data_IF_603553203519
#
_entry.id   IF_603553203519
#
_cell.length_a   1.000
_cell.length_b   1.000
_cell.length_c   1.000
_cell.angle_alpha   90.00
_cell.angle_beta   90.00
_cell.angle_gamma   90.00
#
_symmetry.space_group_name_H-M   'P 1'
#
loop_
_entity.id
_entity.type
_entity.pdbx_description
1 polymer ?
#
# COMPACT_ATOMS: atom_id res chain seq x y z
N UNK A 1 -1.12 -6.41 23.90
CA UNK A 1 -0.46 -7.06 23.32
C UNK A 1 0.08 -8.19 24.15
N UNK A 2 -0.26 -9.36 23.51
CA UNK A 2 0.27 -10.86 24.10
C UNK A 2 1.32 -11.28 23.41
N UNK A 3 2.69 -11.43 24.58
CA UNK A 3 4.21 -11.40 24.19
C UNK A 3 4.14 -12.99 23.16
N UNK A 4 4.67 -13.93 22.32
CA UNK A 4 4.75 -14.92 21.75
C UNK A 4 4.96 -16.23 22.88
N UNK A 5 4.69 -17.04 22.31
CA UNK A 5 4.82 -18.42 23.36
C UNK A 5 6.17 -18.77 22.70
N UNK A 6 7.01 -18.95 23.92
CA UNK A 6 8.31 -19.71 24.24
C UNK A 6 8.37 -21.22 24.48
N UNK A 7 7.18 -21.79 23.94
CA UNK A 7 6.97 -23.27 23.85
C UNK A 7 7.79 -23.97 22.92
N UNK A 8 8.21 -24.99 22.57
CA UNK A 8 8.77 -25.60 21.76
C UNK A 8 10.27 -24.45 20.93
N UNK A 9 10.48 -23.10 21.17
CA UNK A 9 11.23 -22.38 20.73
C UNK A 9 12.92 -23.02 20.78
N UNK A 10 13.03 -23.96 21.39
CA UNK A 10 14.67 -24.99 21.71
C UNK A 10 14.65 -25.83 20.40
N UNK A 11 13.56 -25.85 20.00
CA UNK A 11 13.15 -27.05 18.93
C UNK A 11 13.05 -26.62 17.70
N UNK A 12 12.86 -24.93 17.64
CA UNK A 12 12.33 -24.62 16.19
C UNK A 12 13.63 -23.81 15.67
N UNK A 13 14.38 -22.87 16.95
CA UNK A 13 15.48 -21.90 16.89
C UNK A 13 16.65 -22.78 16.57
N UNK A 14 17.71 -22.21 16.04
CA UNK A 14 19.14 -22.70 16.12
C UNK A 14 19.32 -21.96 17.22
N UNK A 15 20.70 -22.73 18.10
CA UNK A 15 21.55 -22.26 19.36
C UNK A 15 21.83 -20.48 19.61
N UNK A 16 22.46 -20.30 18.21
CA UNK A 16 22.84 -18.97 17.42
C UNK A 16 22.27 -18.33 17.47
N UNK A 17 21.23 -18.12 16.80
CA UNK A 17 20.03 -17.13 16.68
C UNK A 17 18.93 -17.16 17.86
N UNK A 18 18.61 -18.24 18.18
CA UNK A 18 18.35 -18.06 19.64
C UNK A 18 18.66 -17.21 20.99
N UNK A 19 20.22 -17.23 20.97
CA UNK A 19 21.05 -15.91 22.15
C UNK A 19 21.03 -14.94 21.08
N UNK A 20 20.73 -14.51 19.58
CA UNK A 20 21.14 -13.64 19.30
C UNK A 20 19.79 -12.82 19.52
N UNK A 21 18.76 -13.26 19.50
CA UNK A 21 17.33 -12.57 19.81
C UNK A 21 17.45 -11.99 20.99
N UNK A 22 17.70 -12.95 21.98
CA UNK A 22 17.62 -12.93 23.53
C UNK A 22 18.80 -11.95 24.35
N UNK A 23 19.71 -11.83 23.29
CA UNK A 23 21.27 -11.06 24.09
C UNK A 23 21.35 -9.73 22.84
N UNK A 24 21.42 -9.83 21.50
CA UNK A 24 21.79 -9.12 20.73
C UNK A 24 21.20 -8.00 19.91
N UNK A 25 19.49 -8.30 20.26
CA UNK A 25 18.24 -8.22 20.13
C UNK A 25 18.17 -8.36 18.23
N UNK A 26 18.37 -9.28 18.11
CA UNK A 26 18.37 -9.78 16.38
C UNK A 26 16.62 -9.73 16.33
N UNK A 27 16.12 -9.10 15.10
CA UNK A 27 14.66 -9.39 14.76
C UNK A 27 14.80 -9.78 13.16
N UNK A 28 13.63 -10.20 13.10
CA UNK A 28 12.99 -10.91 11.36
C UNK A 28 11.73 -10.47 11.21
N UNK A 29 11.35 -9.44 11.78
CA UNK A 29 10.18 -9.08 11.16
C UNK A 29 10.30 -7.40 11.46
N UNK A 30 10.84 -6.71 10.07
CA UNK A 30 11.27 -5.53 10.31
C UNK A 30 9.96 -4.42 10.80
N UNK A 31 8.58 -4.76 10.24
CA UNK A 31 7.15 -4.47 10.47
C UNK A 31 6.69 -4.36 11.94
N UNK A 32 6.87 -5.72 12.70
CA UNK A 32 6.74 -5.26 14.42
C UNK A 32 7.48 -4.11 15.22
N UNK A 33 7.40 -3.64 15.49
CA UNK A 33 8.00 -1.98 16.16
C UNK A 33 7.97 -2.60 17.67
N UNK A 34 6.78 -3.69 18.15
CA UNK A 34 6.86 -3.84 19.82
C UNK A 34 8.53 -4.82 19.62
N UNK A 35 9.07 -4.75 20.20
CA UNK A 35 10.41 -5.30 21.07
C UNK A 35 10.08 -6.34 22.20
N UNK A 36 11.13 -7.34 22.63
CA UNK A 36 11.36 -7.85 23.21
C UNK A 36 11.86 -7.16 24.98
N UNK A 37 11.57 -7.20 25.80
CA UNK A 37 12.71 -6.55 26.81
C UNK A 37 14.24 -7.02 26.98
N UNK A 38 15.03 -6.18 27.68
CA UNK A 38 16.45 -6.51 27.41
C UNK A 38 17.16 -7.13 28.74
N UNK A 39 17.08 -8.16 28.81
CA UNK A 39 17.53 -8.34 30.29
C UNK A 39 18.63 -8.92 30.87
N UNK A 40 19.79 -8.60 29.81
CA UNK A 40 20.95 -8.65 29.62
C UNK A 40 21.32 -9.95 30.03
N UNK A 41 22.47 -9.94 29.29
CA UNK A 41 23.09 -11.88 29.27
C UNK A 41 23.25 -12.80 30.59
N UNK A 42 23.35 -11.87 31.80
CA UNK A 42 23.40 -12.53 32.72
C UNK A 42 22.31 -12.93 33.49
N UNK A 43 21.36 -12.36 33.10
CA UNK A 43 20.14 -12.98 33.45
C UNK A 43 19.30 -14.25 32.37
N UNK A 44 19.53 -13.90 31.22
CA UNK A 44 18.50 -14.67 30.19
C UNK A 44 20.01 -15.34 29.55
N UNK A 45 21.43 -15.79 29.94
CA UNK A 45 21.93 -16.08 28.86
C UNK A 45 22.27 -17.60 29.00
N UNK A 46 21.70 -18.31 29.79
CA UNK A 46 21.28 -19.82 30.23
C UNK A 46 20.13 -20.41 29.18
N UNK A 47 19.22 -19.10 29.20
CA UNK A 47 18.13 -19.94 28.45
C UNK A 47 17.87 -20.65 27.58
N UNK A 48 18.79 -20.06 26.43
CA UNK A 48 19.38 -21.07 25.12
C UNK A 48 19.00 -22.84 25.34
N UNK A 49 19.90 -22.70 26.41
CA UNK A 49 20.14 -24.21 26.74
C UNK A 49 19.46 -25.37 27.35
N UNK A 50 18.56 -24.04 28.37
CA UNK A 50 17.39 -25.32 29.36
C UNK A 50 16.22 -25.42 27.76
N UNK A 51 16.16 -24.46 26.87
CA UNK A 51 14.99 -24.97 26.06
C UNK A 51 15.29 -25.82 25.27
N UNK A 52 16.68 -25.82 24.44
CA UNK A 52 16.80 -27.22 23.94
C UNK A 52 16.61 -28.56 24.54
N UNK A 53 16.89 -28.37 26.06
CA UNK A 53 16.83 -29.86 26.48
C UNK A 53 15.51 -30.17 26.79
N UNK A 54 14.25 -29.06 27.16
CA UNK A 54 13.35 -28.97 27.41
C UNK A 54 11.93 -29.36 25.92
N UNK A 55 12.63 -28.51 24.75
CA UNK A 55 11.57 -28.60 23.68
C UNK A 55 12.79 -29.74 22.80
N UNK A 56 11.35 -30.94 23.11
CA UNK A 56 11.91 -32.05 21.66
C UNK A 56 11.27 -32.10 20.90
N UNK A 57 11.07 -32.07 19.60
CA UNK A 57 10.17 -32.90 18.50
C UNK A 57 10.54 -34.61 17.80
N UNK A 58 9.35 -35.16 17.97
CA UNK A 58 9.71 -36.54 17.09
C UNK A 58 10.82 -36.59 16.19
N UNK A 59 11.47 -37.58 16.20
CA UNK A 59 12.64 -37.88 14.59
C UNK A 59 11.71 -37.93 13.50
N UNK A 60 12.50 -37.83 12.44
CA UNK A 60 11.41 -37.59 11.10
C UNK A 60 13.06 -37.68 10.50
N UNK A 61 12.47 -38.39 9.53
CA UNK A 61 13.68 -38.64 7.92
C UNK A 61 13.72 -37.81 7.28
N UNK A 62 14.90 -37.18 6.83
CA UNK A 62 14.80 -36.22 5.63
C UNK A 62 14.64 -37.22 4.76
N UNK A 63 14.12 -36.57 3.21
CA UNK A 63 14.45 -37.03 1.90
C UNK A 63 15.81 -36.68 1.48
N UNK A 64 16.68 -37.44 0.72
CA UNK A 64 17.98 -37.24 0.39
C UNK A 64 17.43 -37.02 -1.23
N UNK A 65 18.14 -36.47 -1.65
CA UNK A 65 18.39 -36.02 -3.46
C UNK A 65 20.13 -36.31 -3.87
N UNK A 66 20.46 -37.29 -4.77
CA UNK A 66 21.29 -37.33 -5.08
C UNK A 66 22.10 -36.35 -5.75
N UNK A 67 21.75 -35.24 -6.17
CA UNK A 67 22.66 -33.99 -6.96
C UNK A 67 21.90 -32.99 -6.06
N UNK A 68 22.79 -32.36 -5.24
CA UNK A 68 22.43 -31.22 -4.37
C UNK A 68 21.55 -30.20 -5.44
N UNK A 69 22.28 -29.67 -6.41
CA UNK A 69 22.29 -28.75 -7.60
C UNK A 69 21.09 -28.57 -7.85
N UNK A 70 20.29 -30.00 -8.78
CA UNK A 70 19.61 -30.40 -8.66
C UNK A 70 18.05 -30.16 -7.57
N UNK A 71 18.35 -30.76 -6.64
CA UNK A 71 17.45 -30.44 -4.87
C UNK A 71 17.54 -28.83 -5.15
N UNK A 72 18.15 -28.18 -4.99
CA UNK A 72 18.32 -26.63 -5.56
C UNK A 72 17.60 -26.20 -6.71
N UNK A 73 17.29 -26.73 -7.73
CA UNK A 73 16.78 -26.10 -9.32
C UNK A 73 15.18 -26.61 -8.43
N UNK A 74 15.10 -27.43 -7.88
CA UNK A 74 13.68 -28.26 -7.68
C UNK A 74 12.94 -27.29 -6.62
N UNK A 75 13.76 -26.78 -5.64
CA UNK A 75 13.40 -25.84 -4.53
C UNK A 75 13.26 -24.25 -5.21
N UNK A 76 13.86 -24.08 -6.30
CA UNK A 76 13.85 -22.27 -6.80
C UNK A 76 12.16 -23.01 -7.41
N UNK A 77 12.29 -23.54 -8.07
CA UNK A 77 10.91 -23.60 -8.92
C UNK A 77 9.88 -23.75 -7.85
N UNK A 78 9.66 -24.54 -6.64
CA UNK A 78 8.69 -24.92 -5.72
C UNK A 78 8.50 -23.67 -5.03
N UNK A 79 9.33 -22.84 -4.56
CA UNK A 79 9.06 -21.65 -3.76
C UNK A 79 8.03 -20.52 -4.94
N UNK A 80 8.91 -20.52 -6.13
CA UNK A 80 8.38 -19.58 -6.77
C UNK A 80 6.61 -19.82 -7.21
N UNK A 81 6.26 -18.60 -7.71
CA UNK A 81 5.24 -18.61 -8.56
C UNK A 81 4.52 -19.27 -9.63
N UNK A 82 5.00 -20.51 -9.91
CA UNK A 82 4.78 -21.70 -10.54
C UNK A 82 4.21 -22.85 -9.75
N UNK A 83 5.08 -22.92 -8.44
CA UNK A 83 5.15 -23.94 -7.44
C UNK A 83 4.14 -24.45 -6.94
N UNK A 84 4.33 -23.61 -5.39
CA UNK A 84 3.86 -23.20 -4.16
C UNK A 84 3.50 -21.97 -3.71
N UNK A 85 4.44 -21.13 -4.58
CA UNK A 85 4.01 -19.81 -4.56
C UNK A 85 4.57 -19.23 -3.24
N UNK A 86 5.57 -19.38 -2.76
CA UNK A 86 5.89 -18.73 -1.26
C UNK A 86 6.13 -17.64 -1.48
N UNK A 87 6.63 -17.12 -2.27
CA UNK A 87 7.09 -15.84 -2.55
C UNK A 87 5.95 -14.68 -2.65
N UNK A 88 4.58 -15.26 -2.39
CA UNK A 88 3.56 -14.10 -2.29
C UNK A 88 2.69 -13.30 -1.32
N UNK A 89 3.97 -14.51 0.05
CA UNK A 89 3.51 -13.75 0.90
C UNK A 89 4.84 -13.88 1.72
N UNK A 90 5.79 -14.50 1.67
CA UNK A 90 7.37 -14.27 2.28
C UNK A 90 7.91 -13.33 1.55
N UNK A 91 8.63 -12.28 2.73
CA UNK A 91 9.68 -11.48 1.92
C UNK A 91 10.97 -12.07 1.07
N UNK A 92 11.53 -11.94 -0.18
CA UNK A 92 12.78 -12.20 -0.02
C UNK A 92 13.95 -11.39 -0.58
N UNK A 93 15.08 -11.30 0.02
CA UNK A 93 16.22 -10.47 -0.28
C UNK A 93 15.51 -9.15 0.22
N UNK A 94 14.71 -8.98 1.20
CA UNK A 94 14.31 -7.36 1.97
C UNK A 94 13.37 -7.06 1.02
N UNK A 95 13.13 -7.43 -0.34
CA UNK A 95 11.81 -7.49 -1.13
C UNK A 95 10.38 -8.02 -0.67
N UNK A 96 9.61 -7.13 0.08
CA UNK A 96 8.57 -7.37 0.75
C UNK A 96 7.36 -8.00 -0.47
N UNK A 97 6.88 -9.20 0.05
CA UNK A 97 5.88 -9.89 -0.63
C UNK A 97 4.64 -8.01 -0.44
N UNK A 98 3.66 -8.02 -1.58
CA UNK A 98 2.73 -6.84 -2.21
C UNK A 98 1.46 -7.47 -0.97
N UNK A 99 1.28 -9.18 -0.37
CA UNK A 99 -0.07 -9.41 -0.24
C UNK A 99 0.21 -8.86 1.76
N UNK A 100 0.93 -9.46 2.47
CA UNK A 100 1.29 -9.66 3.53
C UNK A 100 2.82 -9.97 4.15
N UNK A 101 3.58 -9.47 4.12
CA UNK A 101 4.96 -9.45 4.56
C UNK A 101 5.33 -10.34 5.58
N UNK A 102 5.71 -11.22 5.01
CA UNK A 102 6.03 -12.88 6.39
C UNK A 102 7.63 -12.92 6.15
N UNK A 103 8.43 -13.30 7.13
CA UNK A 103 9.58 -13.42 7.43
C UNK A 103 10.55 -13.98 6.13
N UNK A 104 11.11 -13.65 5.97
CA UNK A 104 12.60 -13.87 4.67
C UNK A 104 12.90 -14.82 4.57
N UNK A 105 12.16 -15.17 3.43
CA UNK A 105 12.66 -16.88 2.99
C UNK A 105 14.38 -17.00 3.15
N UNK A 106 15.27 -16.28 3.04
CA UNK A 106 16.54 -16.01 2.65
C UNK A 106 17.21 -15.86 4.24
N UNK A 107 16.20 -16.08 5.21
CA UNK A 107 16.57 -16.38 6.14
C UNK A 107 16.31 -17.56 6.97
N UNK A 108 15.54 -18.49 6.59
CA UNK A 108 14.99 -19.62 7.23
C UNK A 108 15.88 -20.35 7.65
N UNK A 109 17.15 -20.98 6.65
CA UNK A 109 18.41 -21.55 6.75
C UNK A 109 18.82 -21.49 7.93
N UNK A 110 19.21 -19.97 8.08
CA UNK A 110 20.19 -19.76 9.69
C UNK A 110 19.27 -19.42 10.86
N UNK A 111 17.86 -19.59 10.99
CA UNK A 111 16.99 -19.28 11.82
C UNK A 111 16.64 -20.79 12.43
N UNK A 112 16.25 -21.61 11.66
CA UNK A 112 15.14 -22.21 12.11
C UNK A 112 16.47 -23.87 12.06
N UNK A 113 16.15 -24.68 12.97
CA UNK A 113 16.13 -26.50 12.96
C UNK A 113 16.05 -26.88 11.54
N UNK A 114 16.45 -27.74 11.21
CA UNK A 114 15.67 -28.25 9.87
C UNK A 114 14.77 -29.26 10.02
N UNK A 115 15.09 -30.21 11.37
CA UNK A 115 13.87 -30.68 11.92
C UNK A 115 12.46 -30.31 12.26
N UNK A 116 12.67 -29.14 12.89
CA UNK A 116 11.11 -28.44 13.14
C UNK A 116 10.80 -27.93 11.37
N UNK A 117 11.40 -27.81 10.65
CA UNK A 117 11.30 -26.76 9.37
C UNK A 117 10.37 -28.14 8.54
N UNK A 118 10.76 -29.12 9.12
CA UNK A 118 9.62 -30.62 8.37
C UNK A 118 8.51 -30.91 8.75
N UNK A 119 8.64 -30.70 10.04
CA UNK A 119 7.30 -31.06 10.96
C UNK A 119 6.53 -29.98 10.96
N UNK A 120 7.24 -28.25 10.80
CA UNK A 120 6.17 -27.41 10.27
C UNK A 120 5.71 -27.12 8.87
N UNK A 121 6.61 -27.55 7.67
CA UNK A 121 6.11 -27.69 6.55
C UNK A 121 4.94 -28.43 6.49
N UNK A 122 4.90 -29.70 6.75
CA UNK A 122 4.22 -31.34 6.96
C UNK A 122 2.83 -30.30 7.61
N UNK A 123 2.72 -29.59 8.57
CA UNK A 123 1.23 -29.54 9.67
C UNK A 123 1.66 -28.30 9.84
N UNK A 124 1.35 -26.93 9.44
CA UNK A 124 1.48 -25.42 9.74
C UNK A 124 0.69 -25.20 10.85
N UNK A 125 -0.37 -25.75 10.70
CA UNK A 125 -1.99 -25.23 11.93
C UNK A 125 -1.07 -26.03 13.61
N UNK A 126 -0.64 -26.82 13.16
CA UNK A 126 -0.55 -27.94 14.40
C UNK A 126 0.37 -27.35 15.22
N UNK A 127 1.55 -25.86 14.30
CA UNK A 127 2.42 -25.14 15.05
C UNK A 127 2.07 -23.87 15.25
N UNK A 128 1.05 -23.00 15.11
CA UNK A 128 0.69 -22.11 14.48
C UNK A 128 -0.85 -21.96 14.28
N UNK A 129 -1.50 -21.82 15.37
CA UNK A 129 -3.24 -21.91 15.04
C UNK A 129 -3.20 -20.81 14.73
N UNK A 130 -4.58 -20.89 13.80
CA UNK A 130 -5.01 -19.46 12.56
C UNK A 130 -3.23 -19.30 11.65
N UNK A 131 -2.77 -19.74 11.73
CA UNK A 131 -1.66 -19.19 10.88
C UNK A 131 -2.30 -19.55 9.13
N UNK A 132 -1.63 -18.04 8.37
CA UNK A 132 -2.36 -17.85 7.22
C UNK A 132 -1.49 -18.74 6.26
N UNK A 133 -0.47 -19.72 6.51
CA UNK A 133 -0.02 -20.07 6.21
C UNK A 133 -0.73 -21.67 5.29
N UNK A 134 -0.50 -21.77 4.20
CA UNK A 134 -1.35 -23.35 3.78
C UNK A 134 -1.04 -24.69 4.65
N UNK A 135 -1.64 -25.63 4.38
CA UNK A 135 -0.96 -27.25 4.09
C UNK A 135 -0.80 -27.19 2.67
N UNK A 136 0.11 -27.33 2.15
CA UNK A 136 0.78 -27.78 0.84
C UNK A 136 0.35 -29.39 0.79
N UNK A 137 0.29 -29.95 1.93
CA UNK A 137 0.61 -31.63 1.99
C UNK A 137 -0.73 -31.94 2.49
N UNK A 138 -1.84 -31.33 2.38
CA UNK A 138 -2.71 -32.12 3.01
C UNK A 138 -3.31 -33.57 3.43
N UNK A 139 -2.91 -34.27 4.48
CA UNK A 139 -2.79 -35.98 4.29
C UNK A 139 -1.77 -36.40 3.34
N UNK A 140 -1.03 -36.12 3.77
CA UNK A 140 0.71 -36.18 3.35
C UNK A 140 0.63 -36.41 1.96
N UNK A 141 0.04 -35.83 1.17
CA UNK A 141 -0.13 -35.72 -0.52
C UNK A 141 -0.06 -34.17 -0.97
N UNK A 142 0.44 -34.05 -1.85
CA UNK A 142 0.65 -32.80 -2.54
C UNK A 142 -0.56 -32.16 -2.85
N UNK A 143 -0.91 -30.82 -2.15
CA UNK A 143 -1.64 -30.40 -3.15
C UNK A 143 -2.00 -30.14 -4.48
N UNK A 144 -0.95 -30.05 -5.19
CA UNK A 144 -0.73 -30.22 -6.41
C UNK A 144 -0.16 -31.05 -7.19
N UNK A 145 -1.21 -31.87 -7.76
CA UNK A 145 -0.78 -32.95 -8.60
C UNK A 145 0.42 -32.81 -9.78
N UNK A 146 0.68 -31.60 -10.14
CA UNK A 146 1.39 -31.40 -11.52
C UNK A 146 3.07 -31.31 -10.89
N UNK A 147 3.32 -30.78 -9.47
CA UNK A 147 4.48 -30.77 -8.76
C UNK A 147 5.03 -32.21 -8.54
N UNK A 148 6.30 -32.52 -9.23
CA UNK A 148 6.66 -33.84 -9.01
C UNK A 148 7.11 -34.12 -7.59
N UNK A 149 7.79 -35.27 -7.11
CA UNK A 149 8.20 -36.10 -5.81
C UNK A 149 6.95 -35.88 -4.37
N UNK A 150 7.47 -36.41 -3.73
CA UNK A 150 7.11 -37.20 -2.86
C UNK A 150 6.76 -35.55 -1.99
N UNK A 151 6.53 -35.86 -0.77
CA UNK A 151 6.21 -34.40 0.18
C UNK A 151 7.79 -34.37 1.18
N UNK A 152 8.40 -34.98 1.52
CA UNK A 152 9.46 -35.09 1.81
C UNK A 152 10.68 -35.34 0.90
N UNK A 153 10.51 -35.31 -0.48
CA UNK A 153 11.78 -34.72 -0.78
C UNK A 153 11.17 -33.13 -1.93
N UNK A 154 10.07 -32.85 -1.73
CA UNK A 154 9.72 -31.35 -1.92
C UNK A 154 10.18 -30.82 -0.68
N UNK A 155 9.85 -30.96 0.16
CA UNK A 155 10.36 -30.05 1.48
C UNK A 155 11.85 -30.12 1.60
N UNK A 156 12.92 -31.18 1.37
CA UNK A 156 14.20 -31.07 1.30
C UNK A 156 14.75 -30.47 0.52
N UNK A 157 13.84 -30.14 -1.21
CA UNK A 157 14.41 -29.48 -2.24
C UNK A 157 13.77 -27.90 -1.56
N UNK A 158 12.78 -27.45 -1.14
CA UNK A 158 12.78 -26.54 -0.54
C UNK A 158 13.81 -26.05 0.35
N UNK A 159 13.95 -27.13 1.37
CA UNK A 159 15.42 -26.63 2.64
C UNK A 159 16.56 -26.59 1.46
N UNK A 160 17.20 -27.69 0.90
CA UNK A 160 18.64 -27.05 0.17
C UNK A 160 18.33 -25.65 -0.55
N UNK A 161 17.92 -25.31 -1.21
CA UNK A 161 17.08 -24.02 -1.82
C UNK A 161 17.50 -22.97 -0.91
N UNK A 162 16.84 -23.02 0.17
CA UNK A 162 17.00 -21.61 1.45
C UNK A 162 18.02 -21.81 1.92
N UNK A 163 19.43 -22.74 2.15
CA UNK A 163 20.54 -23.07 2.64
C UNK A 163 21.50 -21.72 1.68
N UNK A 164 21.06 -21.34 0.37
CA UNK A 164 21.38 -20.46 0.43
C UNK A 164 22.03 -19.13 0.64
N UNK A 165 20.71 -19.24 1.17
CA UNK A 165 20.47 -17.80 2.32
C UNK A 165 20.30 -16.94 1.40
N UNK A 166 20.99 -15.65 1.55
CA UNK A 166 21.08 -14.42 0.81
C UNK A 166 21.99 -14.54 -0.61
N UNK A 167 22.32 -15.46 -1.03
CA UNK A 167 23.12 -15.90 -2.52
C UNK A 167 21.98 -16.61 -3.19
N UNK A 168 20.96 -17.11 -2.05
CA UNK A 168 20.14 -18.19 -3.18
C UNK A 168 19.61 -17.33 -4.60
N UNK A 169 19.19 -17.94 -5.60
CA UNK A 169 18.38 -17.18 -7.01
C UNK A 169 17.67 -17.30 -6.84
N UNK A 170 16.83 -15.43 -7.47
CA UNK A 170 15.51 -14.86 -7.60
C UNK A 170 14.65 -16.27 -7.74
N UNK A 171 13.49 -16.42 -7.12
CA UNK A 171 12.25 -16.93 -7.69
C UNK A 171 11.44 -16.02 -8.74
N UNK A 172 10.72 -16.97 -9.15
CA UNK A 172 9.66 -16.20 -10.41
C UNK A 172 8.81 -16.00 -9.00
N UNK A 173 7.98 -14.84 -9.81
CA UNK A 173 7.10 -13.80 -9.01
C UNK A 173 7.50 -12.59 -7.57
N UNK A 174 9.07 -13.29 -7.38
CA UNK A 174 9.66 -11.87 -6.70
C UNK A 174 9.65 -10.80 -7.35
N UNK A 175 9.91 -10.89 -8.85
CA UNK A 175 10.01 -10.16 -9.74
C UNK A 175 8.79 -10.14 -10.40
N UNK A 176 7.87 -9.29 -10.10
CA UNK A 176 6.32 -9.20 -10.86
C UNK A 176 6.94 -8.29 -12.60
N UNK A 177 6.89 -8.68 -13.26
CA UNK A 177 6.48 -7.96 -14.71
C UNK A 177 5.34 -7.24 -14.04
N UNK A 178 5.99 -5.64 -14.54
CA UNK A 178 4.99 -4.92 -14.83
C UNK A 178 3.72 -4.87 -15.28
N UNK A 179 2.55 -4.52 -14.56
CA UNK A 179 1.04 -5.02 -15.47
C UNK A 179 1.05 -3.09 -15.61
N UNK A 180 0.92 -2.67 -16.63
CA UNK A 180 1.13 -1.45 -17.17
C UNK A 180 -0.58 -0.75 -17.36
N UNK A 181 -1.36 -0.07 -17.58
CA UNK A 181 -2.31 0.19 -17.85
C UNK A 181 -1.99 1.56 -18.63
N UNK A 182 -1.77 1.43 -20.02
CA UNK A 182 -1.37 2.53 -21.06
C UNK A 182 -2.73 3.36 -21.12
N UNK A 183 -2.56 4.31 -20.82
CA UNK A 183 -3.60 5.61 -20.95
C UNK A 183 -3.52 5.60 -23.05
N UNK A 184 -4.63 5.97 -23.40
CA UNK A 184 -4.33 6.55 -25.02
C UNK A 184 -5.27 7.46 -25.23
N UNK A 185 -6.18 7.40 -26.34
CA UNK A 185 -6.84 8.28 -26.96
C UNK A 185 -8.03 8.80 -25.71
N UNK A 186 -8.53 8.27 -24.76
CA UNK A 186 -9.69 8.37 -23.82
C UNK A 186 -8.93 7.78 -22.22
N UNK A 187 -9.39 8.54 -21.29
CA UNK A 187 -9.00 8.53 -19.72
C UNK A 187 -9.27 7.13 -19.48
N UNK A 188 -8.53 6.04 -18.61
CA UNK A 188 -8.55 5.02 -18.01
C UNK A 188 -8.45 5.39 -16.78
N UNK A 189 -9.51 4.11 -16.04
CA UNK A 189 -9.67 4.52 -14.05
C UNK A 189 -9.40 3.04 -13.67
N UNK A 190 -8.98 3.30 -12.57
CA UNK A 190 -8.59 2.44 -11.72
C UNK A 190 -9.09 2.23 -10.54
N UNK A 191 -10.12 1.39 -10.22
CA UNK A 191 -10.59 1.84 -8.37
C UNK A 191 -9.82 0.89 -7.39
N UNK A 192 -8.92 1.14 -6.40
CA UNK A 192 -8.12 0.49 -6.06
C UNK A 192 -7.04 1.67 -4.37
N UNK A 193 -6.52 0.58 -3.73
CA UNK A 193 -5.63 1.36 -2.97
C UNK A 193 -5.06 1.97 -3.55
N UNK A 194 -4.38 3.20 -3.00
CA UNK A 194 -3.57 4.14 -3.66
C UNK A 194 -2.68 4.72 -2.32
N UNK A 195 -1.24 4.82 -2.87
CA UNK A 195 -0.32 5.71 -1.68
C UNK A 195 -0.81 7.00 -1.33
N UNK A 196 -1.35 7.10 -0.04
CA UNK A 196 -2.21 8.47 0.85
C UNK A 196 -3.74 8.05 0.71
N UNK A 197 -3.94 7.08 -0.50
CA UNK A 197 -5.36 6.90 -0.61
C UNK A 197 -5.74 5.81 -0.07
N UNK A 198 -7.46 5.65 0.81
CA UNK A 198 -7.32 4.09 1.13
C UNK A 198 -8.02 3.20 0.14
N UNK A 199 -9.01 2.45 0.00
CA UNK A 199 -9.29 0.79 -0.76
C UNK A 199 -10.04 1.80 -1.68
N UNK A 200 -11.16 3.02 -1.13
CA UNK A 200 -12.25 3.57 -2.11
C UNK A 200 -11.08 4.68 -2.72
N UNK A 201 -10.08 4.54 -3.38
CA UNK A 201 -9.32 5.28 -4.15
C UNK A 201 -10.08 5.02 -5.53
N UNK A 202 -10.00 6.12 -6.72
CA UNK A 202 -9.89 6.18 -7.86
C UNK A 202 -9.11 6.67 -8.65
N UNK A 203 -8.03 6.22 -8.98
CA UNK A 203 -7.29 6.80 -10.22
C UNK A 203 -7.98 6.71 -11.85
N UNK A 204 -7.78 8.06 -12.46
CA UNK A 204 -7.68 8.16 -13.62
C UNK A 204 -6.30 8.79 -14.39
N UNK A 205 -6.06 8.04 -15.35
CA UNK A 205 -5.06 9.03 -16.31
C UNK A 205 -5.66 9.01 -17.70
N UNK A 206 -5.34 10.33 -18.02
CA UNK A 206 -5.81 11.26 -18.79
C UNK A 206 -4.55 11.14 -19.97
N UNK A 207 -5.60 11.23 -21.47
CA UNK A 207 -4.46 11.20 -22.31
C UNK A 207 -3.09 12.06 -22.88
N UNK A 208 -3.75 13.64 -22.00
CA UNK A 208 -2.25 14.62 -21.97
C UNK A 208 -0.79 14.00 -21.25
N UNK A 209 -0.96 12.54 -20.44
CA UNK A 209 0.03 12.06 -19.46
C UNK A 209 -0.23 12.91 -18.47
N UNK A 210 -1.09 13.34 -17.53
CA UNK A 210 -1.82 13.90 -16.48
C UNK A 210 -2.34 12.74 -15.71
N UNK A 211 -2.42 12.37 -14.12
CA UNK A 211 -2.75 11.66 -13.74
C UNK A 211 -3.61 12.27 -12.10
N UNK A 212 -4.83 11.56 -11.57
CA UNK A 212 -5.02 12.08 -10.79
C UNK A 212 -5.47 10.80 -9.61
N UNK A 213 -5.62 10.83 -8.10
CA UNK A 213 -6.22 10.12 -7.60
C UNK A 213 -7.22 10.44 -6.60
N UNK A 214 -8.60 10.19 -6.38
CA UNK A 214 -9.76 10.66 -6.04
C UNK A 214 -10.08 9.92 -4.89
N UNK A 215 -10.24 10.67 -3.61
CA UNK A 215 -10.63 9.61 -2.39
C UNK A 215 -12.06 9.42 -2.32
N UNK A 216 -12.97 8.84 -2.99
CA UNK A 216 -14.06 8.60 -2.54
C UNK A 216 -14.49 8.13 -1.03
N UNK A 217 -13.93 8.23 -0.30
CA UNK A 217 -14.19 7.74 1.05
C UNK A 217 -14.09 9.15 2.05
N UNK A 218 -13.53 9.98 1.36
CA UNK A 218 -13.05 11.89 1.92
C UNK A 218 -13.98 12.83 1.29
N UNK A 219 -14.62 12.51 -0.25
CA UNK A 219 -14.79 13.42 -1.36
C UNK A 219 -13.80 14.21 -1.67
N UNK A 220 -11.92 14.23 -1.88
CA UNK A 220 -10.91 15.20 -2.09
C UNK A 220 -10.57 14.28 -3.15
N UNK A 221 -9.84 15.23 -3.99
CA UNK A 221 -8.63 15.35 -4.58
C UNK A 221 -7.36 14.34 -3.85
N UNK A 222 -7.25 13.45 -4.43
CA UNK A 222 -5.85 12.55 -3.13
C UNK A 222 -4.45 12.84 -3.41
N UNK A 223 -4.19 13.11 -4.86
CA UNK A 223 -3.12 13.62 -5.68
C UNK A 223 -2.82 13.40 -6.68
N UNK A 224 -1.63 14.04 -7.02
CA UNK A 224 -1.56 14.34 -8.58
C UNK A 224 -0.21 13.63 -9.17
N UNK A 225 0.04 13.45 -10.81
CA UNK A 225 1.32 13.10 -11.17
C UNK A 225 1.10 13.44 -12.93
N UNK A 226 2.29 13.24 -13.08
CA UNK A 226 2.88 13.36 -14.68
C UNK A 226 3.49 11.99 -15.43
N UNK A 227 2.91 11.57 -15.98
CA UNK A 227 3.55 10.26 -16.82
C UNK A 227 2.74 9.24 -17.11
N UNK A 228 3.08 8.29 -16.96
CA UNK A 228 2.64 6.99 -17.30
C UNK A 228 1.47 6.63 -16.21
N UNK A 229 0.27 6.19 -16.69
CA UNK A 229 -0.94 6.24 -15.48
C UNK A 229 -0.48 5.23 -14.28
N UNK A 230 -0.16 4.02 -14.79
CA UNK A 230 -0.11 3.26 -13.28
C UNK A 230 0.40 1.60 -13.70
N UNK A 231 1.16 1.17 -12.72
CA UNK A 231 1.84 -0.29 -12.36
C UNK A 231 0.29 -0.61 -11.33
N UNK A 232 0.01 -1.77 -11.99
CA UNK A 232 -1.49 -2.33 -11.30
C UNK A 232 -1.01 -3.76 -11.07
N UNK A 233 -0.39 -4.21 -10.87
CA UNK A 233 0.87 -5.69 -11.05
C UNK A 233 0.20 -5.99 -9.32
N UNK A 234 0.42 -4.91 -8.50
CA UNK A 234 0.33 -5.57 -6.67
C UNK A 234 -1.10 -5.72 -6.27
N UNK A 235 -1.97 -5.48 -7.46
CA UNK A 235 -3.73 -4.92 -6.89
C UNK A 235 -4.50 -6.13 -8.16
N UNK A 236 -3.56 -7.09 -8.83
CA UNK A 236 -4.42 -7.98 -9.62
C UNK A 236 -3.52 -9.04 -9.58
N UNK A 237 -2.94 -9.03 -9.28
CA UNK A 237 -1.54 -10.57 -8.54
C UNK A 237 -2.65 -10.86 -6.94
N UNK A 238 -1.90 -12.21 -6.71
CA UNK A 238 -2.02 -12.42 -5.59
C UNK A 238 -3.49 -12.74 -4.54
N UNK A 239 -3.87 -11.88 -3.57
CA UNK A 239 -5.23 -11.76 -3.09
C UNK A 239 -5.70 -10.44 -3.24
N UNK A 240 -4.99 -9.60 -4.11
CA UNK A 240 -5.25 -8.12 -4.52
C UNK A 240 -5.56 -7.03 -3.26
N UNK A 241 -4.88 -7.17 -2.49
CA UNK A 241 -4.48 -6.23 -1.05
C UNK A 241 -3.19 -5.41 -1.21
N UNK A 242 -2.43 -5.04 -2.05
CA UNK A 242 -1.45 -4.41 -1.96
C UNK A 242 -2.01 -3.08 -2.62
N UNK A 243 -0.94 -1.85 -3.11
CA UNK A 243 -1.42 -0.60 -3.29
C UNK A 243 -1.14 -0.56 -4.91
N UNK A 244 -1.75 -0.29 -5.42
CA UNK A 244 -1.34 0.66 -6.88
C UNK A 244 -0.08 1.42 -7.07
N UNK A 245 0.34 1.14 -7.70
CA UNK A 245 1.84 1.86 -7.64
C UNK A 245 1.54 2.86 -9.32
N UNK A 246 1.78 4.05 -9.44
CA UNK A 246 1.42 5.37 -9.73
C UNK A 246 3.10 5.27 -10.82
N UNK A 247 3.12 5.67 -11.86
CA UNK A 247 3.95 5.29 -12.96
C UNK A 247 4.72 6.93 -13.13
N UNK A 248 4.75 7.62 -12.00
CA UNK A 248 5.20 9.05 -11.76
C UNK A 248 5.53 9.24 -9.95
N UNK A 249 6.16 10.64 -9.96
CA UNK A 249 6.51 10.95 -8.94
C UNK A 249 4.77 11.41 -8.19
N UNK A 250 3.98 11.30 -7.15
CA UNK A 250 3.06 12.04 -6.76
C UNK A 250 3.24 12.44 -6.02
N UNK A 251 2.21 14.02 -6.07
CA UNK A 251 2.54 15.10 -5.43
C UNK A 251 0.96 14.98 -4.95
N UNK A 252 1.10 14.46 -3.25
CA UNK A 252 -0.14 14.01 -2.56
C UNK A 252 -0.58 15.09 -1.98
N UNK A 253 -2.09 15.02 -1.85
CA UNK A 253 -2.82 16.30 -1.19
C UNK A 253 -2.92 15.53 0.37
N UNK A 254 -3.53 16.80 1.46
CA UNK A 254 -4.46 16.60 2.61
C UNK A 254 -4.90 15.38 2.81
N UNK A 255 -5.57 15.19 3.89
CA UNK A 255 -6.41 14.43 3.97
C UNK A 255 -7.51 15.07 4.78
N UNK A 256 -8.92 14.84 4.72
CA UNK A 256 -10.56 15.25 5.07
C UNK A 256 -11.17 15.82 3.72
N UNK A 257 -12.21 16.32 3.85
CA UNK A 257 -12.76 16.42 2.55
C UNK A 257 -12.50 17.56 1.65
N UNK A 258 -12.95 18.00 0.56
CA UNK A 258 -12.59 18.97 0.10
C UNK A 258 -13.42 20.12 0.37
N UNK A 259 -14.69 19.92 0.37
CA UNK A 259 -15.54 20.66 0.32
C UNK A 259 -16.25 20.82 1.76
N UNK A 260 -16.19 21.93 3.04
CA UNK A 260 -16.76 21.57 4.09
C UNK A 260 -17.30 22.84 4.91
N UNK A 261 -17.91 23.34 5.89
CA UNK A 261 -18.45 24.39 6.89
C UNK A 261 -17.14 24.90 7.21
N UNK A 262 -17.02 26.24 7.17
CA UNK A 262 -15.69 27.06 7.42
C UNK A 262 -16.01 27.53 8.88
N UNK A 263 -17.26 27.44 9.19
CA UNK A 263 -17.50 27.63 10.81
C UNK A 263 -16.88 26.48 11.93
N UNK A 264 -16.91 25.36 11.33
CA UNK A 264 -16.43 23.97 11.87
C UNK A 264 -15.42 23.66 11.91
N UNK A 265 -14.71 23.11 12.89
CA UNK A 265 -13.10 22.15 12.81
C UNK A 265 -13.11 21.46 11.13
N UNK A 266 -12.12 21.37 10.87
CA UNK A 266 -11.58 20.76 9.50
C UNK A 266 -11.05 19.59 10.07
N UNK A 267 -12.04 18.02 9.64
CA UNK A 267 -11.74 16.48 10.04
C UNK A 267 -11.03 16.11 9.28
N UNK A 268 -9.60 15.84 9.94
CA UNK A 268 -8.82 14.96 9.40
C UNK A 268 -8.87 13.54 9.88
N UNK A 269 -9.95 13.08 9.25
CA UNK A 269 -9.70 11.04 9.76
C UNK A 269 -9.45 9.89 8.60
N UNK A 270 -9.06 9.19 8.79
CA UNK A 270 -9.18 8.00 8.04
C UNK A 270 -10.71 7.50 7.27
N UNK A 271 -11.72 7.82 7.85
CA UNK A 271 -13.36 7.62 7.83
C UNK A 271 -14.19 8.45 6.45
N UNK A 272 -15.20 8.13 6.40
CA UNK A 272 -15.95 9.30 5.82
C UNK A 272 -16.43 10.08 6.84
N UNK A 273 -16.56 11.40 6.37
CA UNK A 273 -16.88 12.76 7.50
C UNK A 273 -18.41 12.52 6.94
N UNK A 274 -19.17 12.60 8.61
CA UNK A 274 -21.07 11.77 8.73
C UNK A 274 -21.79 12.76 7.64
N UNK A 275 -21.53 13.85 8.05
CA UNK A 275 -22.14 14.85 6.82
C UNK A 275 -21.96 14.65 5.26
N UNK A 276 -21.11 13.89 4.62
CA UNK A 276 -20.18 13.54 3.39
C UNK A 276 -20.52 12.72 2.59
N UNK A 277 -21.44 12.69 1.31
CA UNK A 277 -21.79 11.56 0.92
C UNK A 277 -21.33 11.04 -0.54
N UNK A 278 -20.59 10.08 -0.98
CA UNK A 278 -20.32 10.21 -2.43
C UNK A 278 -21.54 9.32 -2.75
N UNK A 279 -22.39 9.82 -4.46
CA UNK A 279 -22.85 9.55 -4.89
C UNK A 279 -22.75 8.95 -5.88
N UNK A 280 -21.36 8.39 -6.63
CA UNK A 280 -21.10 7.81 -7.80
C UNK A 280 -19.99 8.92 -8.62
N UNK A 281 -20.05 8.68 -9.88
CA UNK A 281 -19.54 9.00 -10.84
C UNK A 281 -20.30 9.24 -12.52
N UNK A 282 -20.00 9.63 -13.19
CA UNK A 282 -20.99 9.72 -14.55
C UNK A 282 -19.33 10.20 -15.77
N UNK A 283 -19.50 9.22 -16.69
CA UNK A 283 -18.18 9.47 -18.10
C UNK A 283 -18.75 10.33 -19.09
N UNK A 284 -18.11 10.77 -19.31
CA UNK A 284 -18.39 11.74 -20.95
C UNK A 284 -17.68 10.69 -22.05
N UNK A 285 -17.92 10.95 -22.90
CA UNK A 285 -17.50 10.38 -23.86
C UNK A 285 -15.91 10.24 -24.19
N UNK A 286 -15.43 10.81 -23.73
CA UNK A 286 -13.79 10.41 -23.36
C UNK A 286 -13.72 9.66 -22.12
N UNK A 287 -14.26 8.87 -21.70
CA UNK A 287 -14.41 8.32 -20.29
C UNK A 287 -13.91 9.11 -18.77
N UNK A 288 -13.52 10.21 -18.96
CA UNK A 288 -13.03 11.42 -18.19
C UNK A 288 -14.57 11.12 -16.68
N UNK A 289 -14.19 10.98 -15.74
CA UNK A 289 -15.68 10.99 -14.69
C UNK A 289 -15.74 12.51 -14.10
N UNK A 290 -17.13 12.90 -14.01
CA UNK A 290 -17.37 13.80 -12.98
C UNK A 290 -17.90 13.12 -11.94
N UNK A 291 -17.17 13.32 -10.99
CA UNK A 291 -17.44 12.57 -9.07
C UNK A 291 -18.66 13.52 -8.86
N UNK A 292 -19.73 12.53 -8.23
CA UNK A 292 -21.03 13.32 -7.76
C UNK A 292 -20.60 12.95 -6.41
N UNK A 293 -20.93 13.94 -5.53
CA UNK A 293 -21.31 13.71 -4.08
C UNK A 293 -21.87 14.92 -3.53
N UNK A 294 -22.60 14.85 -2.32
CA UNK A 294 -23.35 15.73 -1.17
C UNK A 294 -22.44 16.18 0.15
N UNK A 295 -22.51 17.26 0.56
CA UNK A 295 -22.26 17.57 1.82
C UNK A 295 -23.75 18.23 2.56
N UNK A 296 -24.77 17.19 3.27
CA UNK A 296 -25.57 17.96 3.77
C UNK A 296 -26.81 17.65 2.35
N UNK A 297 -27.34 18.93 2.48
CA UNK A 297 -28.23 19.26 1.13
C UNK A 297 -27.45 19.48 -0.13
N UNK A 298 -25.94 19.96 0.02
CA UNK A 298 -25.23 20.67 -0.54
C UNK A 298 -25.03 19.33 -1.70
N UNK A 299 -25.38 19.63 -3.18
CA UNK A 299 -24.88 18.60 -4.11
C UNK A 299 -23.91 19.25 -4.55
N UNK A 300 -22.86 18.33 -5.00
CA UNK A 300 -21.57 18.59 -6.09
C UNK A 300 -21.71 17.81 -7.55
N UNK A 301 -21.12 18.23 -8.44
CA UNK A 301 -20.17 17.76 -9.54
C UNK A 301 -19.03 18.20 -9.78
N UNK A 302 -18.12 17.60 -9.75
CA UNK A 302 -16.85 17.53 -9.76
C UNK A 302 -15.55 17.22 -10.79
N UNK A 303 -15.64 17.85 -11.99
CA UNK A 303 -15.04 17.38 -13.14
C UNK A 303 -13.57 17.79 -13.36
N UNK A 304 -12.63 16.77 -13.67
CA UNK A 304 -11.36 16.89 -14.44
C UNK A 304 -11.21 16.57 -15.14
N UNK A 305 -10.33 17.66 -16.38
CA UNK A 305 -9.91 17.37 -17.78
C UNK A 305 -8.69 17.92 -17.85
N UNK A 306 -7.72 17.39 -18.74
CA UNK A 306 -6.79 18.15 -19.39
C UNK A 306 -6.97 18.58 -20.30
N UNK A 307 -6.22 19.79 -20.47
CA UNK A 307 -5.89 21.16 -21.46
C UNK A 307 -4.99 20.27 -22.37
N UNK A 308 -4.95 19.82 -23.74
CA UNK A 308 -4.25 19.72 -24.63
C UNK A 308 -2.89 20.76 -24.29
N UNK A 309 -1.51 19.85 -24.75
CA UNK A 309 -0.21 20.94 -24.35
C UNK A 309 -0.38 22.05 -25.80
N UNK A 310 -0.25 22.98 -25.25
CA UNK A 310 -0.40 24.35 -26.02
C UNK A 310 1.50 24.44 -26.51
N UNK A 311 1.96 24.90 -27.29
CA UNK A 311 3.10 25.34 -27.40
C UNK A 311 4.28 25.56 -26.12
N UNK A 312 3.52 25.65 -25.26
CA UNK A 312 3.86 26.01 -23.92
C UNK A 312 4.72 24.89 -23.26
N UNK A 313 4.67 23.45 -23.80
CA UNK A 313 4.93 22.30 -23.27
C UNK A 313 4.49 21.86 -21.90
N UNK A 314 4.02 22.95 -21.07
CA UNK A 314 3.51 22.59 -19.59
C UNK A 314 2.07 21.84 -19.69
N UNK A 315 2.07 20.66 -18.81
CA UNK A 315 0.87 20.17 -18.69
C UNK A 315 -0.19 20.65 -17.65
N UNK A 316 -1.77 20.60 -18.22
CA UNK A 316 -2.56 21.48 -17.48
C UNK A 316 -3.44 20.45 -16.89
N UNK A 317 -3.91 20.73 -15.84
CA UNK A 317 -5.60 19.61 -15.19
C UNK A 317 -6.04 20.84 -15.28
N UNK A 318 -7.37 21.00 -15.22
CA UNK A 318 -8.12 21.82 -15.07
C UNK A 318 -9.06 20.99 -14.26
N UNK A 319 -9.55 21.64 -13.37
CA UNK A 319 -10.89 21.08 -12.15
C UNK A 319 -11.93 22.46 -12.35
N UNK A 320 -13.03 21.60 -12.65
CA UNK A 320 -14.29 22.28 -12.63
C UNK A 320 -15.80 21.78 -11.57
N UNK A 321 -15.87 22.32 -10.72
CA UNK A 321 -16.61 22.49 -9.70
C UNK A 321 -18.14 23.06 -9.68
N UNK A 322 -19.33 22.43 -10.15
CA UNK A 322 -20.83 23.10 -9.80
C UNK A 322 -20.99 22.61 -8.47
N UNK A 323 -21.53 23.66 -7.43
CA UNK A 323 -22.22 23.48 -6.60
C UNK A 323 -24.04 23.87 -6.25
N UNK A 324 -24.80 23.35 -5.88
CA UNK A 324 -25.88 23.49 -5.89
C UNK A 324 -26.32 23.39 -4.42
N UNK A 325 -27.47 24.64 -4.04
CA UNK A 325 -28.27 23.56 -2.65
C UNK A 325 -29.78 24.11 -2.69
N UNK A 326 -30.67 23.58 -2.33
CA UNK A 326 -32.06 23.62 -2.22
C UNK A 326 -32.52 25.04 -0.97
N UNK A 327 -31.65 25.50 -0.12
CA UNK A 327 -31.31 26.10 1.28
C UNK A 327 -30.15 27.26 0.81
N UNK A 328 -30.33 28.28 1.58
CA UNK A 328 -28.90 29.08 1.85
C UNK A 328 -28.59 28.42 2.66
N UNK A 329 -26.55 27.67 2.36
CA UNK A 329 -25.46 27.76 2.79
C UNK A 329 -24.60 28.94 2.82
N UNK A 330 -24.43 29.97 3.81
CA UNK A 330 -23.19 30.83 4.02
C UNK A 330 -22.13 29.61 4.83
N UNK A 331 -21.22 30.59 4.44
CA UNK A 331 -20.19 30.09 5.23
C UNK A 331 -19.48 29.03 4.94
N UNK A 332 -19.50 28.31 3.17
CA UNK A 332 -18.90 27.32 2.59
C UNK A 332 -17.19 27.46 2.08
N UNK A 333 -16.43 26.43 2.48
CA UNK A 333 -15.65 26.74 1.95
C UNK A 333 -14.95 25.15 1.18
N UNK A 334 -13.52 25.58 0.52
CA UNK A 334 -13.49 24.47 -0.74
C UNK A 334 -11.97 24.38 -0.49
N UNK A 335 -11.42 23.35 -0.58
CA UNK A 335 -9.63 22.91 -0.81
C UNK A 335 -9.65 22.93 -2.47
N UNK A 336 -8.77 23.87 -2.48
CA UNK A 336 -7.99 23.87 -4.18
C UNK A 336 -7.16 22.75 -4.33
N UNK A 337 -6.06 22.85 -3.13
CA UNK A 337 -4.80 22.48 -2.85
C UNK A 337 -4.31 22.37 -1.32
N UNK A 338 -3.13 21.61 -1.25
CA UNK A 338 -2.54 21.90 -0.23
C UNK A 338 -1.04 21.17 -0.63
N UNK A 339 -0.25 21.56 0.55
CA UNK A 339 1.07 21.02 0.39
C UNK A 339 1.91 21.50 1.41
N UNK A 340 3.11 21.57 1.96
CA UNK A 340 3.90 22.08 2.72
C UNK A 340 4.14 23.70 2.24
N UNK A 341 4.44 23.87 1.25
CA UNK A 341 4.95 25.27 1.28
C UNK A 341 4.02 25.79 0.05
N UNK A 342 3.65 26.76 0.62
CA UNK A 342 2.65 27.28 -0.89
C UNK A 342 2.67 28.71 -0.46
N UNK A 343 3.25 29.05 -1.83
CA UNK A 343 3.52 30.42 -2.02
C UNK A 343 2.21 31.41 -3.02
N UNK A 344 2.26 32.48 -2.29
CA UNK A 344 1.32 33.46 -3.69
C UNK A 344 2.41 34.13 -4.36
N UNK A 345 2.15 34.44 -5.70
CA UNK A 345 3.05 34.85 -6.90
C UNK A 345 2.31 36.20 -6.99
N UNK A 346 0.90 35.98 -7.19
CA UNK A 346 0.12 37.03 -7.54
C UNK A 346 -1.97 36.95 -6.90
N UNK A 347 -2.55 37.71 -6.65
CA UNK A 347 -3.87 37.63 -6.97
C UNK A 347 -4.67 36.09 -6.86
N UNK A 348 -4.02 35.58 -8.06
CA UNK A 348 -4.82 34.35 -8.62
C UNK A 348 -3.45 33.24 -9.12
N UNK A 349 -3.02 33.30 -8.65
CA UNK A 349 -1.62 32.55 -8.70
C UNK A 349 -0.70 32.18 -7.87
N UNK A 350 -1.20 31.13 -7.00
CA UNK A 350 -0.27 29.94 -5.92
C UNK A 350 0.88 29.05 -6.70
N UNK A 351 1.94 29.04 -5.81
CA UNK A 351 2.98 27.93 -6.18
C UNK A 351 2.83 26.89 -5.19
N UNK A 352 2.68 25.73 -5.34
CA UNK A 352 2.60 24.84 -4.14
C UNK A 352 4.04 23.06 -4.36
N UNK A 353 4.94 23.35 -3.24
CA UNK A 353 6.12 22.70 -3.34
C UNK A 353 7.14 22.84 -3.96
N UNK A 354 7.02 23.51 -5.01
CA UNK A 354 7.90 23.76 -6.05
C UNK A 354 7.59 22.72 -7.15
N UNK A 355 6.47 22.52 -7.36
CA UNK A 355 6.24 21.46 -8.50
C UNK A 355 5.28 21.78 -9.23
N UNK A 356 4.17 22.27 -8.63
CA UNK A 356 3.13 22.88 -9.59
C UNK A 356 2.66 24.65 -9.18
N UNK A 357 2.04 24.87 -10.38
CA UNK A 357 1.04 26.38 -10.04
C UNK A 357 -0.23 25.88 -9.84
N UNK A 358 -1.14 26.58 -9.15
CA UNK A 358 -2.45 26.81 -9.17
C UNK A 358 -2.86 28.00 -9.39
N UNK A 359 -3.61 28.61 -10.46
CA UNK A 359 -4.60 29.45 -11.15
C UNK A 359 -5.70 29.43 -10.63
N UNK A 360 -6.39 30.09 -9.74
CA UNK A 360 -7.89 30.32 -9.67
C UNK A 360 -8.34 31.41 -10.40
N UNK A 361 -9.76 31.48 -10.41
CA UNK A 361 -10.22 32.80 -11.12
C UNK A 361 -10.06 33.88 -9.71
N UNK A 362 -10.12 35.47 -11.00
CA UNK A 362 -9.43 36.39 -10.10
C UNK A 362 -10.63 37.03 -8.95
N UNK A 363 -11.57 36.61 -9.23
CA UNK A 363 -12.87 37.43 -8.48
C UNK A 363 -12.73 36.14 -7.29
N UNK A 364 -12.14 35.22 -7.06
CA UNK A 364 -12.85 34.32 -5.97
C UNK A 364 -11.74 34.75 -4.92
N UNK A 365 -12.46 34.19 -3.61
CA UNK A 365 -12.05 34.55 -2.11
C UNK A 365 -11.43 33.89 -1.67
N UNK A 366 -9.81 33.73 -1.94
CA UNK A 366 -8.93 33.00 -1.56
C UNK A 366 -8.49 32.98 -0.10
N UNK A 367 -8.55 32.29 0.89
CA UNK A 367 -7.53 31.97 1.89
C UNK A 367 -6.25 31.17 2.05
N UNK A 368 -4.85 31.53 2.44
CA UNK A 368 -3.88 29.94 2.85
C UNK A 368 -4.14 30.08 4.27
N UNK A 369 -4.72 28.64 4.73
CA UNK A 369 -4.70 28.21 6.48
C UNK A 369 -4.04 26.94 6.21
N UNK A 370 -3.44 27.04 7.85
CA UNK A 370 -2.74 25.93 8.09
C UNK A 370 -3.91 24.20 7.85
N UNK A 371 -3.46 23.49 7.92
CA UNK A 371 -3.41 22.25 7.41
C UNK A 371 -3.31 21.47 8.89
N UNK A 372 -4.41 21.01 9.58
CA UNK A 372 -4.50 20.83 10.91
C UNK A 372 -3.67 19.30 10.88
N UNK A 373 -2.93 18.61 11.98
CA UNK A 373 -1.91 17.51 11.75
C UNK A 373 -3.54 16.19 11.78
N UNK A 374 -3.27 15.94 11.08
CA UNK A 374 -3.95 14.20 11.40
C UNK A 374 -2.88 13.37 11.68
N UNK A 375 -4.14 11.69 11.79
CA UNK A 375 -3.10 10.48 11.68
C UNK A 375 -2.56 10.54 10.38
N UNK A 376 -1.27 11.03 10.22
CA UNK A 376 -0.86 10.41 9.13
C UNK A 376 -0.62 9.29 8.40
N UNK A 377 -1.54 8.39 7.89
CA UNK A 377 -1.62 7.04 7.15
C UNK A 377 -0.09 7.65 5.92
N UNK A 378 0.49 6.14 5.90
CA UNK A 378 1.90 6.27 4.98
C UNK A 378 1.77 6.99 3.52
N UNK A 379 2.13 7.54 2.69
CA UNK A 379 1.64 8.60 1.61
C UNK A 379 0.71 9.82 1.58
N UNK A 380 0.63 10.04 2.71
CA UNK A 380 -0.12 11.49 2.96
C UNK A 380 0.23 12.45 3.47
N UNK A 381 0.59 13.97 2.89
CA UNK A 381 1.09 14.75 3.74
C UNK A 381 0.98 15.11 5.16
N UNK A 382 1.72 14.85 5.74
CA UNK A 382 1.87 15.44 7.28
C UNK A 382 1.68 17.14 7.09
N UNK A 383 1.03 17.76 7.83
CA UNK A 383 0.44 19.08 8.71
C UNK A 383 1.59 20.23 7.52
N UNK A 384 0.81 21.10 6.87
CA UNK A 384 1.61 21.93 6.35
C UNK A 384 0.36 22.94 5.75
N UNK A 385 0.10 23.89 4.76
CA UNK A 385 -0.69 24.41 4.08
C UNK A 385 -1.74 24.35 3.33
N UNK A 386 -2.85 25.08 3.14
CA UNK A 386 -3.65 24.71 1.98
C UNK A 386 -4.58 26.03 1.49
N UNK A 387 -5.05 25.92 0.28
CA UNK A 387 -5.52 27.18 0.06
C UNK A 387 -7.05 26.75 0.06
N UNK A 388 -8.08 27.53 0.10
CA UNK A 388 -9.32 27.28 0.70
C UNK A 388 -9.99 28.49 -0.74
N UNK A 389 -10.93 28.09 -1.22
CA UNK A 389 -12.08 29.11 -1.83
C UNK A 389 -13.49 29.28 -0.50
N UNK A 390 -13.70 30.31 -0.46
CA UNK A 390 -15.02 30.72 0.54
C UNK A 390 -15.98 31.68 -0.49
N UNK A 391 -16.91 30.95 0.36
CA UNK A 391 -18.23 31.20 -0.66
C UNK A 391 -19.13 30.81 -0.04
N UNK A 392 -20.28 31.38 -0.42
CA UNK A 392 -21.54 31.69 0.31
C UNK A 392 -22.80 31.02 -1.17
N UNK A 393 -23.81 29.68 -0.63
CA UNK A 393 -24.45 29.16 -1.81
C UNK A 393 -25.87 29.52 -1.42
N UNK A 394 -26.72 30.18 -2.46
CA UNK A 394 -27.98 30.88 -2.68
C UNK A 394 -28.55 29.49 -2.76
N UNK A 395 -29.79 29.87 -1.99
CA UNK A 395 -30.88 28.20 -2.58
C UNK A 395 -31.31 28.72 -4.11
N UNK A 396 -30.99 27.39 -4.83
CA UNK A 396 -31.39 27.07 -6.11
C UNK A 396 -30.89 27.65 -6.92
N UNK A 397 -29.32 28.48 -6.84
CA UNK A 397 -28.21 29.31 -7.71
C UNK A 397 -27.13 28.66 -7.94
N UNK A 398 -27.55 27.75 -8.46
CA UNK A 398 -26.12 27.02 -8.98
C UNK A 398 -24.98 27.90 -8.99
N UNK A 399 -23.84 27.51 -8.23
CA UNK A 399 -22.21 28.20 -8.46
C UNK A 399 -21.17 27.54 -9.49
N UNK A 400 -20.70 27.89 -10.29
CA UNK A 400 -19.82 27.51 -10.73
C UNK A 400 -18.29 28.30 -10.74
N UNK A 401 -17.58 27.00 -10.35
CA UNK A 401 -15.96 26.98 -10.14
C UNK A 401 -15.13 26.62 -10.86
N UNK A 402 -14.08 27.13 -11.69
CA UNK A 402 -12.54 26.34 -12.67
C UNK A 402 -11.74 26.84 -11.75
N UNK A 403 -10.38 26.11 -11.82
CA UNK A 403 -8.93 26.35 -11.71
C UNK A 403 -8.34 25.38 -12.51
N UNK A 404 -6.85 25.69 -12.77
CA UNK A 404 -5.82 24.64 -13.05
C UNK A 404 -4.87 24.56 -12.48
N UNK A 405 -4.39 23.72 -12.67
CA UNK A 405 -2.86 22.91 -12.19
C UNK A 405 -2.25 22.92 -13.04
N UNK A 406 -1.06 23.62 -13.40
CA UNK A 406 0.12 23.61 -13.92
C UNK A 406 1.11 23.69 -13.28
N UNK A 407 1.90 22.66 -14.22
CA UNK A 407 3.34 21.61 -13.99
C UNK A 407 4.46 22.51 -14.47
N UNK A 408 5.47 22.84 -13.71
CA UNK A 408 6.22 23.34 -14.14
C UNK A 408 7.47 23.10 -14.89
#
# INVERSE_FOLDING_TARGET
>A
RIPPSLTGVGAKLKPGWLRDVLVNHRSVRPYMLTRMPQFGKANIGHLPSLFRQTDALPDIEFATWPDRKEAKERGLELVGNRGLNCVACHTYKYKTSDTMPAVDLTEMAERLEKKWFYHYMLDPQKFSPNTVMPSFWPGGRPIRADLEGTPHEQIEAIWQYLEDGRQARTPRGVIQEPLIIVVGDEARMLRRKYPGVGKRGIGVGYPGGVNLVYDAEQMRLGGLWQGGFVDAVAVWTGQGSGNVRPLGRVHPFGAGPDLDDRHQPWVVNEGRPPQHRFRGYRLDEKQRPTFLYSVGEVTIEDFFHEQAPDDSEARVLKRSVTIASPSDRPGLRFRIASGKQIERLDASTFEIDQGFVVRVPPDASIAIVDEPDGDVAEGQQPGGKRIELQFDCRANEPLHWEWEYVWK
#
